data_IF_893963455800
#
_entry.id   IF_893963455800
#
_cell.length_a   1.000
_cell.length_b   1.000
_cell.length_c   1.000
_cell.angle_alpha   90.00
_cell.angle_beta   90.00
_cell.angle_gamma   90.00
#
_symmetry.space_group_name_H-M   'P 1'
#
loop_
_entity.id
_entity.type
_entity.pdbx_description
1 polymer ?
#
# COMPACT_ATOMS: atom_id res chain seq x y z
N UNK A 1 12.29 13.05 -5.13
CA UNK A 1 13.33 13.75 -4.95
C UNK A 1 13.50 14.20 -6.69
N UNK A 2 13.96 13.10 -7.29
CA UNK A 2 14.11 13.25 -8.15
C UNK A 2 13.42 14.11 -9.67
N UNK A 3 11.98 13.60 -9.32
CA UNK A 3 10.77 14.06 -9.80
C UNK A 3 10.31 15.91 -9.79
N UNK A 4 11.19 16.54 -8.50
CA UNK A 4 10.74 17.56 -8.08
C UNK A 4 11.70 18.56 -9.16
N UNK A 5 12.80 17.77 -8.97
CA UNK A 5 14.23 18.58 -10.28
C UNK A 5 13.59 18.85 -11.21
N UNK A 6 13.20 17.33 -11.98
CA UNK A 6 12.50 17.04 -13.44
C UNK A 6 11.65 18.57 -13.53
N UNK A 7 10.75 18.60 -12.66
CA UNK A 7 9.76 19.87 -12.86
C UNK A 7 10.05 21.22 -12.52
N UNK A 8 11.52 21.15 -11.98
CA UNK A 8 11.83 22.55 -11.81
C UNK A 8 12.73 22.71 -13.03
N UNK A 9 13.65 21.43 -13.70
CA UNK A 9 14.15 21.95 -14.82
C UNK A 9 13.12 22.60 -16.00
N UNK A 10 12.11 22.26 -15.91
CA UNK A 10 11.00 21.76 -17.45
C UNK A 10 9.85 23.15 -17.01
N UNK A 11 9.91 23.74 -15.85
CA UNK A 11 9.28 24.81 -15.57
C UNK A 11 7.78 24.38 -15.93
N UNK A 12 7.09 23.20 -15.22
CA UNK A 12 6.15 22.31 -15.44
C UNK A 12 5.74 22.01 -14.04
N UNK A 13 4.11 21.07 -13.87
CA UNK A 13 3.73 21.20 -12.58
C UNK A 13 3.77 19.36 -12.77
N UNK A 14 3.81 19.04 -11.70
CA UNK A 14 3.97 17.42 -10.86
C UNK A 14 2.42 17.15 -10.58
N UNK A 15 1.50 16.30 -11.10
CA UNK A 15 0.57 15.44 -10.72
C UNK A 15 1.01 14.00 -9.70
N UNK A 16 0.60 14.20 -8.44
CA UNK A 16 0.89 13.37 -7.51
C UNK A 16 0.16 11.92 -7.73
N UNK A 17 0.31 11.03 -7.18
CA UNK A 17 -0.59 9.97 -6.61
C UNK A 17 -1.73 10.01 -7.95
N UNK A 18 -1.54 9.63 -8.70
CA UNK A 18 -2.61 9.38 -10.13
C UNK A 18 -2.91 8.22 -10.01
N UNK A 19 -4.42 7.97 -9.75
CA UNK A 19 -4.86 6.53 -9.96
C UNK A 19 -5.63 6.47 -10.99
N UNK A 20 -5.90 6.97 -11.62
CA UNK A 20 -6.54 7.36 -13.05
C UNK A 20 -6.36 7.97 -14.32
N UNK A 21 -6.23 7.82 -15.54
CA UNK A 21 -6.21 9.01 -16.66
C UNK A 21 -7.43 8.57 -17.25
N UNK A 22 -8.51 9.52 -17.79
CA UNK A 22 -9.37 9.87 -18.44
C UNK A 22 -9.36 10.86 -19.85
N UNK A 23 -8.68 9.91 -20.98
CA UNK A 23 -7.69 10.96 -21.65
C UNK A 23 -6.73 11.86 -21.20
N UNK A 24 -6.63 12.91 -21.18
CA UNK A 24 -5.47 13.97 -20.61
C UNK A 24 -5.85 14.45 -19.18
N UNK A 25 -6.96 14.03 -18.38
CA UNK A 25 -7.39 14.17 -17.05
C UNK A 25 -7.02 12.99 -16.08
N UNK A 26 -6.20 13.62 -15.85
CA UNK A 26 -5.35 12.95 -14.43
C UNK A 26 -6.25 12.89 -12.85
N UNK A 27 -6.89 11.59 -12.54
CA UNK A 27 -7.67 11.25 -11.47
C UNK A 27 -6.45 11.32 -10.08
N UNK A 28 -6.81 11.92 -8.88
CA UNK A 28 -5.59 11.93 -7.65
C UNK A 28 -7.32 11.67 -6.72
N UNK A 29 -6.50 10.95 -5.73
CA UNK A 29 -7.10 10.93 -4.82
C UNK A 29 -7.43 12.31 -3.75
N UNK A 30 -8.07 12.63 -2.99
CA UNK A 30 -8.42 14.05 -2.30
C UNK A 30 -8.78 13.78 -0.85
N UNK A 31 -8.72 14.72 0.10
CA UNK A 31 -9.07 14.58 1.51
C UNK A 31 -9.27 13.40 2.27
N UNK A 32 -8.28 12.53 1.95
CA UNK A 32 -7.54 11.54 2.47
C UNK A 32 -8.75 10.32 1.88
N UNK A 33 -8.80 10.36 0.60
CA UNK A 33 -9.74 9.27 -0.42
C UNK A 33 -11.10 9.55 -0.24
N UNK A 34 -11.99 10.42 0.33
CA UNK A 34 -13.27 11.18 0.85
C UNK A 34 -13.68 11.69 -0.81
N UNK A 35 -12.60 12.14 -1.11
CA UNK A 35 -12.88 13.04 -2.67
C UNK A 35 -11.98 12.94 -3.51
N UNK A 36 -12.10 12.69 -5.00
CA UNK A 36 -11.28 12.59 -6.54
C UNK A 36 -10.91 14.04 -6.69
N UNK A 37 -9.76 14.51 -7.45
CA UNK A 37 -9.84 15.92 -7.99
C UNK A 37 -8.97 15.20 -9.14
N UNK A 38 -10.17 15.81 -10.57
CA UNK A 38 -9.44 15.73 -11.99
C UNK A 38 -8.64 17.02 -12.16
N UNK A 39 -7.47 17.07 -12.57
CA UNK A 39 -6.25 17.73 -13.20
C UNK A 39 -5.77 17.35 -14.68
N UNK A 40 -5.69 18.43 -15.66
CA UNK A 40 -5.24 18.85 -16.61
C UNK A 40 -4.05 19.85 -16.32
N UNK A 41 -2.90 18.94 -17.03
CA UNK A 41 -1.42 19.83 -17.36
C UNK A 41 -1.89 20.08 -19.09
N UNK A 42 -1.19 21.64 -19.03
CA UNK A 42 -0.79 22.48 -19.99
C UNK A 42 0.55 22.07 -20.38
N UNK A 43 0.36 21.40 -21.62
CA UNK A 43 2.00 21.02 -21.88
C UNK A 43 2.40 19.53 -21.40
N UNK A 44 4.17 19.76 -21.16
CA UNK A 44 4.72 18.70 -20.78
C UNK A 44 4.39 18.21 -19.12
N UNK A 45 4.07 17.47 -18.81
CA UNK A 45 4.03 17.17 -16.96
C UNK A 45 4.51 15.94 -16.66
N UNK A 46 4.94 15.89 -15.14
CA UNK A 46 5.67 14.89 -14.80
C UNK A 46 3.87 14.41 -14.00
N UNK A 47 4.05 12.72 -14.23
CA UNK A 47 2.95 12.22 -12.81
C UNK A 47 4.10 10.89 -12.20
N UNK A 48 3.27 11.20 -11.20
CA UNK A 48 3.94 9.96 -10.39
C UNK A 48 2.52 8.64 -10.19
N UNK A 49 2.86 7.69 -10.40
CA UNK A 49 1.67 6.88 -9.93
C UNK A 49 2.53 5.61 -8.82
N UNK A 50 1.26 5.08 -8.28
CA UNK A 50 1.59 3.82 -7.00
C UNK A 50 1.96 2.79 -7.74
N UNK A 51 2.49 1.87 -6.89
CA UNK A 51 2.76 0.44 -7.26
C UNK A 51 1.28 -0.14 -7.94
N UNK A 52 1.05 -1.10 -8.73
CA UNK A 52 0.07 -1.82 -8.97
C UNK A 52 -1.78 -0.61 -9.10
N UNK A 53 -0.96 0.17 -9.63
CA UNK A 53 -2.66 1.40 -9.85
C UNK A 53 -2.59 1.01 -11.40
N UNK A 54 -2.10 0.49 -11.93
CA UNK A 54 -1.95 0.57 -13.87
C UNK A 54 -1.73 -1.00 -13.91
N UNK A 55 -2.28 -1.87 -14.74
CA UNK A 55 -1.92 -2.82 -15.05
C UNK A 55 -0.29 -3.02 -15.85
N UNK A 56 0.58 -4.25 -15.89
CA UNK A 56 1.88 -4.48 -16.84
C UNK A 56 0.91 -4.15 -18.36
N UNK A 57 1.37 -3.05 -18.94
CA UNK A 57 1.53 -2.71 -20.20
C UNK A 57 2.32 -3.93 -21.20
N UNK A 58 1.70 -4.10 -22.09
CA UNK A 58 2.66 -5.01 -22.74
C UNK A 58 3.29 -4.69 -23.90
N UNK A 59 5.08 -4.31 -23.71
CA UNK A 59 6.11 -3.80 -24.20
C UNK A 59 5.84 -4.08 -25.51
N UNK A 60 5.61 -3.08 -26.71
CA UNK A 60 5.70 -3.55 -28.11
C UNK A 60 7.06 -1.92 -28.47
N UNK A 61 8.02 -2.52 -28.96
CA UNK A 61 8.63 -1.74 -29.63
C UNK A 61 10.15 -1.47 -29.67
N UNK A 62 11.00 -0.95 -30.11
CA UNK A 62 12.32 -0.90 -30.23
C UNK A 62 12.30 0.19 -29.18
N UNK A 63 13.31 0.06 -28.03
CA UNK A 63 14.25 0.80 -26.78
C UNK A 63 15.32 1.90 -27.88
N UNK A 64 15.11 3.04 -27.46
CA UNK A 64 16.13 4.09 -27.83
C UNK A 64 17.06 4.50 -26.77
N UNK A 65 18.01 4.22 -26.68
CA UNK A 65 19.01 4.75 -25.76
C UNK A 65 19.83 5.27 -26.13
N UNK A 66 20.13 7.24 -25.52
CA UNK A 66 20.75 8.44 -26.14
C UNK A 66 21.52 8.23 -25.11
N UNK A 67 23.09 8.27 -24.75
CA UNK A 67 23.87 9.37 -24.13
C UNK A 67 23.68 10.75 -23.57
N UNK A 68 23.54 11.19 -22.97
CA UNK A 68 23.79 12.25 -22.62
C UNK A 68 25.02 12.76 -22.36
N UNK A 69 25.79 14.03 -22.34
CA UNK A 69 26.99 14.95 -22.16
C UNK A 69 27.14 14.88 -20.79
N UNK A 70 28.08 14.69 -19.59
CA UNK A 70 27.69 14.63 -18.41
C UNK A 70 28.38 15.81 -18.24
N UNK A 71 28.11 16.51 -17.28
CA UNK A 71 27.98 18.33 -16.84
C UNK A 71 28.41 17.50 -15.46
N UNK A 72 29.53 18.54 -15.40
CA UNK A 72 30.42 18.03 -13.83
C UNK A 72 29.48 18.99 -12.80
N UNK A 73 29.22 18.89 -11.53
CA UNK A 73 28.62 19.85 -10.71
C UNK A 73 29.60 20.75 -10.24
N UNK A 74 29.13 21.97 -10.06
CA UNK A 74 30.36 23.42 -9.59
C UNK A 74 30.85 22.56 -7.87
N UNK A 75 29.92 21.75 -6.93
CA UNK A 75 30.75 21.22 -5.84
C UNK A 75 30.13 19.48 -6.42
N UNK A 76 31.12 19.19 -6.29
CA UNK A 76 30.96 17.32 -5.99
C UNK A 76 30.57 16.88 -4.65
N UNK A 77 29.63 16.46 -4.72
CA UNK A 77 29.34 15.83 -3.35
C UNK A 77 30.01 13.59 -3.57
N UNK A 78 30.99 13.59 -2.40
CA UNK A 78 31.47 12.35 -2.33
C UNK A 78 30.78 11.98 -1.26
N UNK A 79 30.47 10.42 -1.87
CA UNK A 79 29.42 9.43 -0.60
C UNK A 79 30.82 9.44 0.33
N UNK A 80 31.10 9.28 1.42
CA UNK A 80 32.02 9.09 2.30
C UNK A 80 31.63 7.63 2.71
N UNK A 81 30.10 6.91 3.15
CA UNK A 81 30.39 5.82 3.23
C UNK A 81 28.03 5.42 3.26
N UNK A 82 28.01 4.24 3.24
CA UNK A 82 26.94 3.67 3.40
C UNK A 82 26.77 2.90 4.70
N UNK A 83 25.40 3.18 4.98
CA UNK A 83 24.95 2.28 6.49
C UNK A 83 23.76 1.93 6.00
N UNK A 84 24.05 0.21 6.03
CA UNK A 84 22.78 -0.40 5.36
C UNK A 84 21.58 -0.47 7.03
N UNK A 85 20.37 0.24 6.13
CA UNK A 85 19.35 -0.26 7.47
C UNK A 85 19.13 -1.93 7.28
N UNK A 86 18.30 -2.13 8.70
CA UNK A 86 18.14 -3.38 8.66
C UNK A 86 16.58 -3.67 7.61
N UNK A 87 17.06 -4.79 6.50
CA UNK A 87 15.48 -4.09 6.09
C UNK A 87 14.29 -5.47 6.46
N UNK A 88 13.36 -5.14 6.86
CA UNK A 88 12.25 -5.43 7.29
C UNK A 88 12.15 -6.62 6.56
N UNK A 89 12.15 -7.89 6.82
CA UNK A 89 11.46 -9.07 5.88
C UNK A 89 10.11 -8.94 5.55
N UNK A 90 10.15 -7.51 5.73
CA UNK A 90 8.38 -7.85 5.18
C UNK A 90 8.02 -6.95 3.74
N UNK A 91 7.78 -7.56 2.74
CA UNK A 91 7.61 -7.35 1.52
C UNK A 91 6.32 -6.89 1.26
N UNK A 92 5.66 -5.80 1.67
CA UNK A 92 3.90 -5.83 1.55
C UNK A 92 3.38 -5.53 -0.35
N UNK A 93 4.59 -5.12 -0.57
CA UNK A 93 3.78 -4.15 -2.03
C UNK A 93 3.95 -5.11 -3.06
N UNK A 94 5.05 -6.39 -3.09
CA UNK A 94 5.38 -7.42 -3.66
C UNK A 94 4.22 -8.90 -3.17
N UNK A 95 3.95 -8.37 -2.43
CA UNK A 95 3.03 -9.72 -2.07
C UNK A 95 1.33 -10.18 -2.02
N UNK A 96 1.23 -11.20 -2.86
CA UNK A 96 -0.14 -11.42 -3.54
C UNK A 96 -0.86 -11.63 -2.41
N UNK A 97 -0.75 -12.00 -1.62
CA UNK A 97 -1.48 -12.38 -0.36
C UNK A 97 -1.21 -11.60 0.97
N UNK A 98 -2.22 -10.59 1.05
CA UNK A 98 -1.94 -9.83 2.78
C UNK A 98 -2.83 -10.12 3.55
N UNK A 99 -2.41 -10.78 5.13
CA UNK A 99 -3.33 -10.90 6.49
C UNK A 99 -3.30 -9.73 6.86
N UNK A 100 -3.61 -8.81 7.33
CA UNK A 100 -3.90 -7.43 8.07
C UNK A 100 -4.06 -7.57 9.33
N UNK A 101 -3.80 -7.17 10.26
CA UNK A 101 -4.32 -6.29 11.98
C UNK A 101 -4.75 -5.37 12.48
N UNK A 102 -5.82 -5.58 13.27
CA UNK A 102 -5.90 -4.00 13.32
C UNK A 102 -6.50 -4.26 15.14
N UNK A 103 -7.11 -3.40 15.47
CA UNK A 103 -7.25 -3.05 17.28
C UNK A 103 -8.18 -4.02 18.23
N UNK A 104 -8.97 -4.72 16.90
CA UNK A 104 -9.15 -5.88 17.39
C UNK A 104 -8.41 -7.26 18.19
N UNK A 105 -7.11 -7.21 18.02
CA UNK A 105 -5.83 -8.00 18.69
C UNK A 105 -5.77 -6.87 20.11
N UNK A 106 -6.34 -7.73 21.21
CA UNK A 106 -5.92 -7.26 22.32
C UNK A 106 -4.49 -7.65 22.84
N UNK A 107 -3.53 -7.95 22.84
CA UNK A 107 -2.33 -8.65 23.39
C UNK A 107 -1.48 -8.75 21.98
N UNK A 108 -0.36 -8.78 22.19
CA UNK A 108 0.73 -8.81 21.28
C UNK A 108 1.11 -10.43 21.07
N UNK A 109 0.70 -11.07 22.01
CA UNK A 109 1.13 -12.58 21.81
C UNK A 109 0.23 -13.09 20.63
N UNK A 110 -1.66 -12.23 21.00
CA UNK A 110 -2.24 -13.04 19.57
C UNK A 110 -1.85 -12.55 17.99
N UNK A 111 -1.11 -11.79 17.86
CA UNK A 111 -0.66 -11.57 16.49
C UNK A 111 0.22 -13.13 16.05
N UNK A 112 0.77 -13.67 16.61
CA UNK A 112 0.86 -15.19 16.23
C UNK A 112 -0.19 -15.84 15.76
N UNK A 113 -1.42 -16.39 15.91
CA UNK A 113 -2.93 -16.80 15.07
C UNK A 113 -2.66 -15.90 13.81
N UNK A 114 -2.71 -14.49 13.74
CA UNK A 114 -2.65 -13.96 12.09
C UNK A 114 -1.69 -14.29 11.32
N UNK A 115 -0.20 -14.56 11.69
CA UNK A 115 1.06 -14.99 11.70
C UNK A 115 0.76 -16.21 10.75
N UNK A 116 0.28 -17.10 11.75
CA UNK A 116 0.19 -18.85 11.44
C UNK A 116 -0.63 -19.05 9.93
N UNK A 117 -1.67 -18.13 9.90
CA UNK A 117 -2.76 -18.06 9.13
C UNK A 117 -2.01 -17.25 7.82
N UNK A 118 -1.37 -16.54 7.94
CA UNK A 118 -0.50 -15.40 6.99
C UNK A 118 0.75 -16.58 6.31
N UNK A 119 1.43 -17.39 7.09
CA UNK A 119 1.87 -18.34 6.76
C UNK A 119 1.49 -19.59 5.83
N UNK A 120 0.25 -20.25 6.50
CA UNK A 120 -0.40 -21.12 5.35
C UNK A 120 -0.74 -20.87 4.37
N UNK A 121 -1.29 -19.44 3.69
CA UNK A 121 -1.42 -19.05 2.36
C UNK A 121 0.06 -18.10 1.72
N UNK A 122 0.78 -18.47 2.49
CA UNK A 122 2.10 -17.90 1.09
C UNK A 122 1.87 -16.39 1.57
N UNK A 123 1.36 -15.62 2.23
CA UNK A 123 1.04 -14.28 2.32
C UNK A 123 2.30 -13.89 3.51
N UNK A 124 1.87 -12.53 3.20
CA UNK A 124 2.73 -11.22 4.22
C UNK A 124 1.61 -10.87 5.07
N UNK A 125 2.40 -10.40 5.80
CA UNK A 125 1.82 -9.72 7.47
C UNK A 125 1.57 -8.02 7.32
N UNK A 126 0.56 -7.56 7.34
CA UNK A 126 0.13 -5.92 7.11
C UNK A 126 -0.39 -5.17 9.02
N UNK A 127 -0.73 -4.67 9.29
CA UNK A 127 -1.34 -4.28 10.19
C UNK A 127 -2.34 -2.90 9.93
N UNK A 128 -3.05 -2.26 10.70
CA UNK A 128 -3.91 -0.90 10.93
C UNK A 128 -2.57 0.19 11.34
N UNK A 129 -2.87 1.42 11.35
CA UNK A 129 -1.94 2.38 11.91
C UNK A 129 -1.85 2.05 14.20
N UNK A 130 -2.87 1.67 14.79
CA UNK A 130 -2.63 1.67 15.81
C UNK A 130 -1.55 0.28 16.26
N UNK A 131 -1.71 -0.55 15.49
CA UNK A 131 -0.81 -1.99 15.96
C UNK A 131 1.08 -1.06 15.24
N UNK A 132 1.14 -0.61 14.70
CA UNK A 132 2.43 0.17 14.24
C UNK A 132 2.90 1.61 14.95
N UNK A 133 1.90 2.61 14.83
CA UNK A 133 2.05 3.60 15.92
C UNK A 133 1.44 4.22 17.04
N UNK A 134 0.74 2.88 17.47
CA UNK A 134 0.31 2.94 18.89
C UNK A 134 0.73 2.52 19.90
N UNK A 135 1.01 1.23 19.46
CA UNK A 135 1.44 0.39 20.55
C UNK A 135 2.53 -0.26 20.38
N UNK A 136 2.95 -0.15 19.33
CA UNK A 136 4.08 -1.12 18.43
C UNK A 136 4.97 -2.12 18.74
N UNK A 137 3.62 -2.99 18.57
CA UNK A 137 4.01 -4.23 17.94
C UNK A 137 4.56 -4.70 16.92
N UNK A 138 3.41 -4.16 15.47
CA UNK A 138 4.41 -4.42 14.45
C UNK A 138 5.26 -3.03 13.69
N UNK A 139 6.27 -3.46 13.24
CA UNK A 139 6.85 -2.43 12.18
C UNK A 139 6.23 -1.67 11.12
N UNK A 140 6.88 -0.11 10.78
CA UNK A 140 5.85 1.00 10.78
C UNK A 140 6.10 0.40 8.78
N UNK A 141 6.52 0.00 8.67
CA UNK A 141 6.91 -0.36 7.30
C UNK A 141 5.69 -1.77 6.84
N UNK A 142 5.36 -2.53 7.89
CA UNK A 142 3.68 -3.18 7.55
C UNK A 142 2.64 -2.37 7.49
N UNK A 143 2.52 -0.91 8.34
CA UNK A 143 1.66 -0.17 8.10
C UNK A 143 0.80 0.15 6.99
N UNK A 144 -0.46 -0.14 6.81
CA UNK A 144 -1.35 0.25 5.57
C UNK A 144 -2.52 1.00 5.73
N UNK A 145 -2.51 1.70 4.59
CA UNK A 145 -3.46 3.05 4.44
C UNK A 145 -2.75 4.54 4.76
N UNK A 146 -3.42 5.62 4.32
CA UNK A 146 -2.62 6.76 3.94
C UNK A 146 -1.92 7.19 4.15
N UNK A 147 -1.22 7.11 5.13
CA UNK A 147 0.01 7.49 5.66
C UNK A 147 1.13 6.34 5.06
N UNK A 148 0.77 4.90 5.27
CA UNK A 148 1.34 3.93 5.01
C UNK A 148 1.36 3.09 3.83
N UNK A 149 1.22 1.64 3.48
CA UNK A 149 1.55 1.29 2.28
C UNK A 149 0.30 1.57 1.42
N UNK A 150 0.41 1.35 0.42
CA UNK A 150 -1.05 1.62 -0.48
C UNK A 150 -1.16 0.00 -1.24
N UNK A 151 -1.67 -0.53 -1.10
CA UNK A 151 -1.18 -1.74 -1.52
C UNK A 151 -3.07 -2.77 -2.94
N UNK A 152 -2.40 -3.58 -3.35
CA UNK A 152 -3.05 -4.39 -4.56
C UNK A 152 -2.98 -5.36 -4.45
N UNK A 153 -3.31 -6.52 -3.54
CA UNK A 153 -2.47 -7.67 -3.25
C UNK A 153 -3.92 -8.54 -4.02
N UNK A 154 -3.62 -9.82 -4.72
CA UNK A 154 -4.65 -10.46 -4.90
C UNK A 154 -5.60 -11.03 -3.88
N UNK A 155 -5.11 -10.81 -2.99
CA UNK A 155 -6.04 -11.61 -1.44
C UNK A 155 -5.69 -10.85 -0.55
N UNK A 156 -6.98 -10.04 0.01
CA UNK A 156 -6.54 -9.14 1.63
C UNK A 156 -7.94 -9.81 2.63
N UNK A 157 -7.01 -10.53 3.61
CA UNK A 157 -7.54 -10.90 4.98
C UNK A 157 -7.29 -9.87 5.95
N UNK A 158 -8.69 -8.80 6.20
CA UNK A 158 -8.29 -7.90 7.59
C UNK A 158 -8.82 -8.75 8.60
N UNK A 159 -8.24 -9.01 10.16
CA UNK A 159 -8.36 -9.36 10.80
C UNK A 159 -8.87 -7.98 12.14
N UNK A 160 -10.27 -8.13 12.52
CA UNK A 160 -10.14 -7.26 13.62
C UNK A 160 -9.82 -5.38 13.19
N UNK A 161 -9.93 -5.63 11.76
CA UNK A 161 -10.28 -3.85 11.86
C UNK A 161 -11.61 -3.11 11.12
N UNK A 162 -11.35 -2.18 11.67
CA UNK A 162 -13.08 -1.72 11.70
C UNK A 162 -13.42 -1.64 10.34
N UNK A 163 -12.32 -1.03 9.37
CA UNK A 163 -12.74 -0.61 7.56
C UNK A 163 -13.23 1.06 7.90
N UNK A 164 -12.77 1.38 8.87
CA UNK A 164 -12.34 2.99 8.50
C UNK A 164 -11.21 3.55 7.11
N UNK A 165 -11.67 4.72 6.71
CA UNK A 165 -11.54 5.14 4.92
C UNK A 165 -10.08 4.70 5.07
N UNK A 166 -9.43 5.74 6.18
CA UNK A 166 -7.74 5.72 5.77
C UNK A 166 -7.09 4.34 6.27
N UNK A 167 -7.43 3.35 6.48
CA UNK A 167 -7.36 1.65 6.16
C UNK A 167 -7.24 1.54 4.74
N UNK A 168 -9.02 1.70 4.19
CA UNK A 168 -9.11 1.57 3.07
C UNK A 168 -8.63 1.26 1.93
N UNK A 169 -8.54 2.55 2.10
CA UNK A 169 -7.90 2.97 1.00
C UNK A 169 -6.48 2.18 0.66
N UNK A 170 -5.77 2.17 1.45
CA UNK A 170 -4.37 0.99 1.54
C UNK A 170 -4.71 0.07 0.67
N UNK A 171 -5.78 -0.50 0.50
CA UNK A 171 -6.74 -1.95 0.35
C UNK A 171 -7.49 -1.80 -0.69
N UNK A 172 -7.94 -0.79 -0.79
CA UNK A 172 -9.34 -0.72 -1.99
C UNK A 172 -9.19 -1.34 -3.30
N UNK A 173 -7.91 -1.67 -3.64
CA UNK A 173 -7.51 -2.48 -4.93
C UNK A 173 -7.47 -3.67 -4.10
N UNK A 174 -7.81 -4.50 -3.51
CA UNK A 174 -7.20 -5.89 -3.60
C UNK A 174 -8.15 -6.17 -4.32
N UNK A 175 -8.19 -8.01 -5.09
CA UNK A 175 -8.59 -8.40 -5.97
C UNK A 175 -9.82 -9.16 -5.37
N UNK A 176 -9.58 -9.86 -4.09
CA UNK A 176 -10.50 -10.00 -2.91
C UNK A 176 -10.38 -10.15 -1.70
N UNK A 177 -11.06 -9.40 -0.73
CA UNK A 177 -11.21 -9.07 0.32
C UNK A 177 -12.29 -9.83 1.36
N UNK A 178 -11.37 -10.39 1.96
CA UNK A 178 -12.19 -11.04 3.26
C UNK A 178 -12.03 -10.46 4.75
N UNK A 179 -12.87 -10.16 5.50
CA UNK A 179 -13.09 -9.55 6.88
C UNK A 179 -13.29 -10.83 8.34
N UNK A 180 -13.09 -10.69 9.47
CA UNK A 180 -13.34 -11.22 10.24
C UNK A 180 -12.88 -10.25 11.36
N UNK A 181 -13.90 -9.98 11.94
CA UNK A 181 -14.42 -9.16 12.75
C UNK A 181 -15.46 -9.62 13.91
N UNK A 182 -15.45 -9.29 15.46
CA UNK A 182 -16.30 -9.58 16.08
C UNK A 182 -17.61 -8.57 16.59
N UNK A 183 -17.52 -7.16 15.99
CA UNK A 183 -18.89 -6.37 16.00
C UNK A 183 -18.99 -6.34 14.38
N UNK A 184 -20.28 -7.13 14.15
CA UNK A 184 -21.07 -7.24 13.53
C UNK A 184 -21.52 -6.21 12.20
N UNK A 185 -21.56 -4.67 12.73
CA UNK A 185 -21.93 -3.61 12.11
C UNK A 185 -20.16 -2.96 11.60
N UNK A 186 -19.25 -3.19 11.94
CA UNK A 186 -17.66 -2.69 11.35
C UNK A 186 -17.91 -2.21 10.20
N UNK A 187 -17.51 -1.41 9.48
CA UNK A 187 -17.51 -0.75 8.70
C UNK A 187 -16.89 -1.92 7.54
N UNK A 188 -15.87 -2.49 7.73
CA UNK A 188 -15.39 -3.18 6.71
C UNK A 188 -15.79 -4.32 6.27
N UNK A 189 -16.94 -4.48 6.66
CA UNK A 189 -18.33 -5.61 6.04
C UNK A 189 -18.80 -5.05 5.22
N UNK A 190 -19.17 -3.66 4.64
CA UNK A 190 -19.42 -2.99 3.79
C UNK A 190 -18.89 -2.69 2.72
N UNK A 191 -17.46 -3.45 3.14
CA UNK A 191 -16.29 -2.87 1.99
C UNK A 191 -15.84 -4.26 1.10
N UNK A 192 -15.78 -5.47 2.05
CA UNK A 192 -15.22 -6.84 1.67
C UNK A 192 -16.48 -7.09 0.84
N UNK A 193 -15.80 -8.73 0.08
CA UNK A 193 -16.50 -9.69 -0.42
C UNK A 193 -17.05 -10.24 0.54
N UNK A 194 -16.16 -11.13 1.35
CA UNK A 194 -16.50 -12.26 2.25
C UNK A 194 -16.32 -11.80 3.54
N UNK A 195 -17.00 -11.95 4.47
CA UNK A 195 -17.13 -10.97 5.69
C UNK A 195 -17.39 -12.12 6.99
N UNK A 196 -16.73 -12.82 8.27
CA UNK A 196 -17.07 -13.60 9.11
C UNK A 196 -17.08 -12.71 10.14
N UNK A 197 -18.24 -12.64 10.99
CA UNK A 197 -18.64 -12.52 12.10
C UNK A 197 -18.12 -13.16 13.40
N UNK A 198 -16.61 -13.10 13.91
CA UNK A 198 -16.78 -13.91 15.13
C UNK A 198 -15.35 -13.19 15.93
N UNK A 199 -15.28 -13.91 17.03
CA UNK A 199 -14.37 -13.44 17.70
C UNK A 199 -12.59 -13.97 16.75
N UNK A 200 -11.64 -13.65 16.64
CA UNK A 200 -10.44 -13.96 16.18
C UNK A 200 -9.80 -15.43 16.88
N UNK A 201 -9.77 -15.19 18.08
CA UNK A 201 -9.02 -16.03 19.04
C UNK A 201 -10.39 -17.85 18.60
N UNK A 202 -11.09 -17.22 18.21
CA UNK A 202 -11.77 -18.64 17.55
C UNK A 202 -12.02 -19.05 16.32
N UNK A 203 -11.66 -17.96 15.71
CA UNK A 203 -11.60 -17.75 14.00
C UNK A 203 -10.11 -18.64 13.57
N UNK A 204 -9.78 -17.69 14.41
CA UNK A 204 -7.97 -17.82 13.54
C UNK A 204 -6.98 -19.27 13.50
N UNK A 205 -7.43 -20.09 15.05
CA UNK A 205 -7.08 -21.35 14.70
C UNK A 205 -7.99 -22.15 13.91
N UNK A 206 -8.91 -22.45 13.67
CA UNK A 206 -9.90 -22.98 12.95
C UNK A 206 -9.18 -22.52 11.26
N UNK A 207 -9.32 -21.74 11.10
CA UNK A 207 -8.92 -21.09 9.54
C UNK A 207 -7.36 -21.62 9.17
N UNK A 208 -6.38 -21.74 10.26
CA UNK A 208 -5.31 -21.92 10.46
C UNK A 208 -5.15 -24.01 9.88
N UNK A 209 -5.85 -24.26 10.71
CA UNK A 209 -6.40 -25.77 10.37
C UNK A 209 -6.95 -26.49 9.47
N UNK A 210 -7.37 -25.19 8.49
CA UNK A 210 -8.32 -25.78 7.75
C UNK A 210 -7.71 -25.65 6.25
N UNK A 211 -6.69 -24.89 6.27
CA UNK A 211 -5.58 -24.07 5.36
C UNK A 211 -4.67 -25.34 5.11
#
# INVERSE_FOLDING_TARGET
GSEMCIRDSLGTAAITDVIEFEGDLATTMYFGGVGQRKSKANGTAIYTVGAGVFDEASASGTDAVEEAPFAAPARALRVTGTKDLPKSDVDLAAAGVVVAGGRGFAEEADLQLMRDVAAKLGGECGCSRPLAEGVDWMPREAYIGVSGMMLAPKVYLGIGISGQMQHMVGVNRAGTMFAVNKDKNAPIFKQCDYGLVGDLKDVLPKLAAAL
#
